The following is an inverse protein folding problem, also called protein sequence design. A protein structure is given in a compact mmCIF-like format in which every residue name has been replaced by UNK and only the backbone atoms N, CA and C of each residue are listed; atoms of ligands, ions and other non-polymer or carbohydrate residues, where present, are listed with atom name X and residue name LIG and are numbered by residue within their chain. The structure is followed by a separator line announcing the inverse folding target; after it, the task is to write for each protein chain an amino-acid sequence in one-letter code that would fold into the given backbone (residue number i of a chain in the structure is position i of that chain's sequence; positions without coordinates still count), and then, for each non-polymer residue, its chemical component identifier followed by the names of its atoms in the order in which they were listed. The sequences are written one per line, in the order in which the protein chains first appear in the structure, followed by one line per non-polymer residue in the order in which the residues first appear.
data_IF_133121955084
#
_entry.id   IF_133121955084
#
_cell.length_a   1.000
_cell.length_b   1.000
_cell.length_c   1.000
_cell.angle_alpha   90.00
_cell.angle_beta   90.00
_cell.angle_gamma   90.00
#
_symmetry.space_group_name_H-M   'P 1'
#
loop_
_entity.id
_entity.type
_entity.pdbx_description
1 polymer ?
#
# COMPACT_ATOMS: atom_id res chain seq x y z
N UNK A 1 -7.14 -20.11 -29.75
CA UNK A 1 -6.61 -21.32 -28.88
C UNK A 1 -6.40 -20.90 -27.45
N UNK A 2 -6.14 -19.32 -27.30
CA UNK A 2 -5.65 -19.00 -25.93
C UNK A 2 -6.63 -18.50 -25.16
N UNK A 3 -7.93 -18.44 -24.82
CA UNK A 3 -8.81 -18.01 -23.86
C UNK A 3 -8.87 -19.04 -22.73
N UNK A 4 -9.12 -20.52 -22.93
CA UNK A 4 -8.87 -21.63 -22.02
C UNK A 4 -7.65 -21.71 -21.05
N UNK A 5 -7.42 -21.54 -22.04
CA UNK A 5 -5.58 -21.53 -20.94
C UNK A 5 -5.70 -20.39 -20.02
N UNK A 6 -5.71 -18.88 -20.01
CA UNK A 6 -6.07 -17.61 -19.19
C UNK A 6 -7.10 -18.13 -17.94
N UNK A 7 -7.80 -18.59 -18.20
CA UNK A 7 -9.15 -18.74 -17.50
C UNK A 7 -8.50 -19.82 -16.10
N UNK A 8 -8.18 -20.59 -16.64
CA UNK A 8 -6.80 -21.93 -16.02
C UNK A 8 -6.37 -21.40 -14.88
N UNK A 9 -5.38 -20.26 -15.33
CA UNK A 9 -4.47 -19.58 -14.39
C UNK A 9 -5.09 -18.61 -13.76
N UNK A 10 -6.07 -17.74 -13.87
CA UNK A 10 -6.90 -17.16 -12.74
C UNK A 10 -7.05 -18.17 -11.98
N UNK A 11 -8.31 -19.11 -12.05
CA UNK A 11 -8.63 -19.51 -11.09
C UNK A 11 -7.84 -20.73 -10.16
N UNK A 12 -6.83 -21.26 -10.73
CA UNK A 12 -5.26 -21.63 -9.97
C UNK A 12 -5.15 -20.71 -9.04
N UNK A 13 -4.34 -19.37 -9.24
CA UNK A 13 -4.08 -17.90 -8.71
C UNK A 13 -5.55 -18.27 -7.30
N UNK A 14 -6.84 -17.91 -7.85
CA UNK A 14 -8.23 -17.76 -6.96
C UNK A 14 -7.81 -18.97 -5.98
N UNK A 15 -7.89 -20.21 -6.19
CA UNK A 15 -7.32 -21.17 -5.25
C UNK A 15 -6.63 -21.66 -4.59
N UNK A 16 -5.02 -20.73 -4.87
CA UNK A 16 -4.40 -20.42 -3.72
C UNK A 16 -4.67 -19.55 -2.47
N UNK A 17 -5.22 -17.89 -3.70
CA UNK A 17 -5.24 -17.15 -2.23
C UNK A 17 -6.74 -17.41 -1.31
N UNK A 18 -7.45 -18.42 -1.83
CA UNK A 18 -8.92 -18.72 -1.31
C UNK A 18 -8.57 -18.99 0.08
N UNK A 19 -7.68 -20.15 0.40
CA UNK A 19 -7.32 -20.66 1.92
C UNK A 19 -7.20 -19.38 3.09
N UNK A 20 -7.60 -19.19 3.96
CA UNK A 20 -7.32 -17.90 4.85
C UNK A 20 -6.20 -18.26 5.33
N UNK A 21 -5.56 -18.25 5.86
CA UNK A 21 -4.16 -18.69 6.27
C UNK A 21 -3.31 -18.70 5.15
N UNK A 22 -3.40 -19.04 4.19
CA UNK A 22 -2.60 -18.87 3.07
C UNK A 22 -2.36 -16.94 2.48
N UNK A 23 -3.63 -16.54 2.64
CA UNK A 23 -4.47 -14.91 2.47
C UNK A 23 -3.63 -14.57 3.61
N UNK A 24 -3.53 -14.74 4.72
CA UNK A 24 -2.78 -14.19 5.44
C UNK A 24 -1.14 -13.79 5.64
N UNK A 25 -0.83 -15.05 5.25
CA UNK A 25 0.44 -15.35 4.61
C UNK A 25 1.28 -13.83 3.63
N UNK A 26 0.51 -13.49 2.60
CA UNK A 26 0.54 -13.04 1.56
C UNK A 26 0.03 -11.42 2.17
N UNK A 27 -0.78 -11.43 2.68
CA UNK A 27 -1.14 -9.98 3.32
C UNK A 27 -0.04 -9.38 4.30
N UNK A 28 0.51 -10.42 4.63
CA UNK A 28 1.97 -9.68 5.98
C UNK A 28 2.92 -9.70 5.00
N UNK A 29 2.96 -10.10 4.11
CA UNK A 29 4.07 -9.91 3.11
C UNK A 29 3.78 -8.35 2.04
N UNK A 30 3.03 -7.75 2.16
CA UNK A 30 2.77 -6.95 1.26
C UNK A 30 3.45 -5.20 1.91
N UNK A 31 3.74 -5.53 3.06
CA UNK A 31 4.90 -4.57 3.31
C UNK A 31 5.97 -4.28 3.03
N UNK A 32 6.19 -5.10 2.24
CA UNK A 32 7.35 -5.19 1.28
C UNK A 32 8.79 -5.88 2.35
N UNK A 33 8.09 -6.25 3.61
CA UNK A 33 9.08 -7.15 4.35
C UNK A 33 9.55 -8.95 4.34
N UNK A 34 10.56 -9.40 3.62
CA UNK A 34 11.20 -10.59 3.77
C UNK A 34 10.54 -11.22 5.01
N UNK A 35 10.05 -12.28 5.78
CA UNK A 35 9.57 -12.93 6.67
C UNK A 35 10.26 -14.23 7.13
N UNK A 36 10.49 -14.79 7.82
CA UNK A 36 10.90 -16.49 8.49
C UNK A 36 9.22 -17.03 8.16
N UNK A 37 8.80 -18.72 7.78
CA UNK A 37 8.16 -19.78 7.79
C UNK A 37 7.77 -19.44 9.19
N UNK A 38 8.55 -19.11 10.07
CA UNK A 38 7.87 -19.16 11.88
C UNK A 38 6.97 -18.23 12.08
N UNK A 39 7.10 -16.85 11.58
CA UNK A 39 6.86 -15.78 11.91
C UNK A 39 5.58 -15.37 11.08
N UNK A 40 5.48 -16.34 9.52
CA UNK A 40 4.26 -16.59 8.79
C UNK A 40 3.40 -17.47 9.26
N UNK A 41 4.04 -18.22 9.88
CA UNK A 41 2.95 -19.68 10.85
C UNK A 41 2.14 -18.65 12.09
N UNK A 42 3.14 -17.90 12.84
CA UNK A 42 2.18 -17.48 14.06
C UNK A 42 1.61 -15.88 13.61
N UNK A 43 1.53 -15.77 12.33
CA UNK A 43 0.63 -14.51 12.16
C UNK A 43 -0.73 -15.28 11.23
N UNK A 44 -0.80 -16.46 10.49
CA UNK A 44 -1.21 -16.91 10.04
C UNK A 44 -2.59 -17.72 10.79
N UNK A 45 -1.75 -18.00 12.21
CA UNK A 45 -2.22 -19.09 13.21
C UNK A 45 -1.84 -20.49 12.93
N UNK A 46 -0.96 -20.98 12.29
CA UNK A 46 -0.81 -22.33 12.03
C UNK A 46 0.47 -22.64 12.46
N UNK A 47 0.13 -24.29 11.92
CA UNK A 47 1.45 -25.11 12.42
C UNK A 47 2.25 -25.07 11.41
N UNK A 48 3.62 -24.82 12.19
CA UNK A 48 4.92 -24.85 11.18
C UNK A 48 4.95 -25.66 10.12
N UNK A 49 4.92 -27.08 10.24
CA UNK A 49 4.53 -27.92 9.20
C UNK A 49 3.26 -27.60 8.63
N UNK A 50 2.07 -27.10 8.63
CA UNK A 50 0.98 -26.43 7.60
C UNK A 50 1.74 -25.11 6.89
N UNK A 51 2.16 -24.07 8.20
CA UNK A 51 2.45 -23.25 7.25
C UNK A 51 3.49 -23.59 6.37
N UNK A 52 4.61 -24.57 5.96
CA UNK A 52 5.41 -25.16 4.94
C UNK A 52 4.94 -25.84 3.75
N UNK A 53 3.78 -26.26 4.21
CA UNK A 53 2.91 -26.45 3.02
C UNK A 53 2.22 -25.53 2.17
N UNK A 54 1.88 -24.44 3.16
CA UNK A 54 0.84 -23.28 2.18
C UNK A 54 2.21 -22.23 1.41
N UNK A 55 3.22 -22.41 1.78
CA UNK A 55 4.53 -21.38 1.62
C UNK A 55 5.02 -22.22 0.36
N UNK A 56 4.92 -23.30 0.19
CA UNK A 56 5.19 -24.24 -0.86
C UNK A 56 4.07 -23.90 -2.44
N UNK A 57 2.52 -23.98 -1.33
CA UNK A 57 2.09 -23.86 -2.35
C UNK A 57 2.01 -22.59 -3.09
N UNK A 58 2.17 -21.44 -2.18
CA UNK A 58 2.28 -19.95 -2.68
C UNK A 58 3.68 -19.50 -3.46
N UNK A 59 4.13 -20.67 -3.56
CA UNK A 59 5.69 -20.82 -4.34
C UNK A 59 5.88 -21.11 -5.32
N UNK A 60 5.24 -22.40 -5.06
CA UNK A 60 4.82 -23.15 -6.77
C UNK A 60 4.11 -22.30 -7.66
N UNK A 61 2.71 -21.28 -7.42
CA UNK A 61 2.01 -20.26 -8.17
C UNK A 61 2.50 -19.46 -8.22
N UNK A 62 3.70 -18.90 -7.88
CA UNK A 62 4.80 -17.58 -8.07
C UNK A 62 4.27 -16.67 -7.69
N UNK A 63 3.19 -16.61 -6.21
CA UNK A 63 3.06 -15.44 -5.56
C UNK A 63 4.09 -15.40 -4.35
N UNK A 64 4.64 -16.36 -3.91
CA UNK A 64 5.99 -15.76 -3.15
C UNK A 64 7.43 -16.53 -3.36
N UNK A 65 8.41 -15.22 -3.69
CA UNK A 65 9.80 -15.86 -3.69
C UNK A 65 10.65 -16.21 -2.05
N UNK A 66 11.20 -17.24 -2.50
CA UNK A 66 12.32 -17.76 -1.27
C UNK A 66 13.56 -17.08 -1.58
N UNK A 67 13.90 -16.50 -0.18
CA UNK A 67 15.66 -16.18 -0.55
C UNK A 67 16.40 -16.79 0.97
N UNK A 68 17.30 -17.44 0.77
CA UNK A 68 18.15 -18.47 1.14
C UNK A 68 19.36 -17.28 1.84
N UNK A 69 19.38 -17.26 3.34
CA UNK A 69 20.47 -16.45 3.82
C UNK A 69 21.29 -17.38 5.07
N UNK A 70 22.24 -18.73 4.81
CA UNK A 70 22.81 -19.17 5.69
C UNK A 70 21.89 -20.11 5.55
N UNK A 71 21.70 -20.52 6.84
CA UNK A 71 21.03 -21.39 6.92
C UNK A 71 19.12 -20.67 7.42
N UNK A 72 18.96 -19.73 7.17
CA UNK A 72 18.08 -18.88 7.35
C UNK A 72 16.75 -18.79 5.98
N UNK A 73 15.39 -19.11 6.02
CA UNK A 73 14.65 -18.61 4.93
C UNK A 73 13.54 -17.73 5.22
N UNK A 74 13.85 -16.96 4.44
CA UNK A 74 12.59 -15.64 4.30
C UNK A 74 12.09 -15.81 3.02
N UNK A 75 10.92 -15.42 2.80
CA UNK A 75 9.58 -15.03 1.77
C UNK A 75 9.33 -13.73 1.74
N UNK A 76 9.30 -13.18 0.54
CA UNK A 76 8.60 -12.09 0.19
C UNK A 76 7.52 -12.52 -1.13
N UNK A 77 6.82 -11.42 -1.39
CA UNK A 77 6.03 -11.35 -2.50
C UNK A 77 7.16 -11.37 -3.44
N UNK A 78 6.53 -12.46 -4.58
CA UNK A 78 7.18 -12.74 -5.95
C UNK A 78 7.46 -11.33 -6.95
N UNK A 79 6.55 -11.04 -7.05
CA UNK A 79 6.14 -9.54 -7.94
C UNK A 79 5.53 -8.52 -6.84
N UNK A 80 5.31 -7.43 -7.33
CA UNK A 80 4.71 -6.20 -7.09
C UNK A 80 3.09 -6.37 -7.29
N UNK A 81 2.91 -6.90 -8.58
CA UNK A 81 1.55 -7.07 -9.12
C UNK A 81 0.63 -8.16 -8.22
N UNK A 82 1.60 -9.00 -7.46
CA UNK A 82 0.48 -9.56 -6.20
C UNK A 82 0.17 -8.81 -5.20
N UNK A 83 0.82 -7.85 -4.72
CA UNK A 83 0.16 -6.90 -4.20
C UNK A 83 -0.77 -6.25 -4.79
N UNK A 84 -0.99 -5.92 -5.95
CA UNK A 84 -2.05 -5.07 -6.35
C UNK A 84 -3.21 -5.93 -6.60
N UNK A 85 -2.94 -7.15 -6.80
CA UNK A 85 -4.08 -8.24 -6.99
C UNK A 85 -4.66 -8.46 -5.37
N UNK A 86 -3.88 -8.28 -4.65
CA UNK A 86 -4.62 -8.64 -3.32
C UNK A 86 -5.02 -7.28 -2.85
N UNK A 87 -4.99 -6.17 -2.84
CA UNK A 87 -5.23 -4.58 -3.23
C UNK A 87 -6.53 -4.75 -3.35
N UNK A 88 -6.76 -4.74 -4.93
CA UNK A 88 -8.10 -5.40 -5.46
C UNK A 88 -9.27 -5.94 -5.20
N UNK A 89 -8.62 -7.40 -4.56
CA UNK A 89 -9.18 -8.25 -4.17
C UNK A 89 -9.62 -8.06 -2.23
N UNK A 90 -9.22 -7.67 -1.80
CA UNK A 90 -9.34 -6.36 -0.54
C UNK A 90 -10.60 -5.55 -0.68
N UNK A 91 -10.80 -4.67 -1.83
CA UNK A 91 -12.03 -3.75 -2.40
C UNK A 91 -12.96 -4.62 -2.48
N UNK A 92 -12.69 -5.82 -3.20
CA UNK A 92 -14.40 -6.19 -3.73
C UNK A 92 -14.47 -7.38 -2.36
N UNK A 93 -13.33 -7.91 -1.75
CA UNK A 93 -14.10 -8.54 -0.02
C UNK A 93 -14.93 -7.82 0.59
N UNK A 94 -14.94 -6.73 0.81
CA UNK A 94 -15.18 -5.72 1.65
C UNK A 94 -16.95 -5.42 1.64
N UNK A 95 -17.51 -6.00 0.71
CA UNK A 95 -19.18 -5.75 0.58
C UNK A 95 -20.04 -6.06 1.87
N UNK A 96 -19.82 -6.71 2.54
CA UNK A 96 -20.55 -7.21 3.67
C UNK A 96 -19.69 -7.89 4.85
N UNK A 97 -18.93 -7.39 5.72
CA UNK A 97 -18.47 -7.74 6.82
C UNK A 97 -18.07 -6.49 7.71
N UNK A 98 -18.21 -6.58 9.10
CA UNK A 98 -18.02 -5.52 10.17
C UNK A 98 -16.33 -4.86 10.31
N UNK A 99 -16.57 -3.84 9.89
CA UNK A 99 -14.65 -3.08 10.14
C UNK A 99 -13.68 -4.32 10.00
N UNK A 100 -12.66 -4.35 9.04
CA UNK A 100 -11.68 -5.37 9.01
C UNK A 100 -10.47 -4.34 9.63
N UNK A 101 -10.05 -4.07 10.62
CA UNK A 101 -8.84 -3.31 11.04
C UNK A 101 -8.03 -4.28 10.54
N UNK A 102 -7.05 -3.37 9.99
CA UNK A 102 -5.58 -4.24 8.99
C UNK A 102 -4.43 -3.79 10.32
N UNK A 103 -3.82 -5.24 11.13
CA UNK A 103 -2.81 -5.08 11.56
C UNK A 103 -1.85 -4.28 11.00
N UNK A 104 -1.48 -3.49 10.15
CA UNK A 104 -1.04 -3.20 9.27
C UNK A 104 -0.40 -1.66 10.00
N UNK A 105 0.94 -1.58 10.23
CA UNK A 105 1.66 -1.09 10.76
C UNK A 105 1.62 0.74 10.27
N UNK A 106 0.96 1.58 11.21
CA UNK A 106 0.70 3.02 11.29
C UNK A 106 1.09 3.96 10.18
N UNK A 107 2.61 3.55 10.23
CA UNK A 107 3.29 4.19 9.32
C UNK A 107 2.88 4.03 7.45
N UNK A 108 2.64 2.31 7.09
CA UNK A 108 2.12 2.05 6.34
C UNK A 108 1.08 2.36 5.72
N UNK A 109 -0.09 2.72 6.68
CA UNK A 109 -0.89 3.40 6.65
C UNK A 109 -1.14 4.55 6.16
N UNK A 110 -0.11 5.46 7.07
CA UNK A 110 0.06 6.66 6.48
C UNK A 110 0.72 6.90 5.21
N UNK A 111 1.89 6.65 4.97
CA UNK A 111 1.97 6.82 3.96
C UNK A 111 3.25 5.88 3.47
N UNK A 112 2.92 5.42 2.33
CA UNK A 112 3.40 4.19 1.38
C UNK A 112 3.49 4.38 -0.04
N UNK A 113 4.37 3.55 -0.97
CA UNK A 113 4.18 3.46 -2.29
C UNK A 113 2.95 2.15 -2.79
N UNK A 114 2.51 2.94 -3.48
CA UNK A 114 1.75 2.06 -4.47
C UNK A 114 1.99 1.59 -6.26
N UNK A 115 2.57 0.54 -6.36
CA UNK A 115 3.23 0.88 -7.29
C UNK A 115 4.56 1.74 -7.45
N UNK A 116 4.23 2.72 -8.07
CA UNK A 116 5.16 4.18 -8.35
C UNK A 116 4.49 5.51 -8.38
N UNK A 117 3.37 5.04 -7.13
CA UNK A 117 2.49 6.90 -6.96
C UNK A 117 2.44 6.58 -5.12
N UNK A 118 2.44 7.26 -4.68
CA UNK A 118 1.99 7.17 -3.25
C UNK A 118 0.46 7.31 -3.13
N UNK A 119 0.47 6.07 -1.90
CA UNK A 119 -1.17 5.97 -1.48
C UNK A 119 -1.04 5.85 -0.14
N UNK A 120 -1.69 5.84 0.64
CA UNK A 120 -2.04 6.05 1.90
C UNK A 120 -2.90 7.11 2.40
N UNK A 121 -3.23 6.97 4.06
CA UNK A 121 -3.51 8.51 4.56
C UNK A 121 -3.60 9.60 4.06
N UNK A 122 -1.82 10.05 3.26
CA UNK A 122 -1.70 11.14 3.15
C UNK A 122 -1.71 11.61 1.62
N UNK A 123 -2.07 10.17 0.98
CA UNK A 123 -2.47 10.76 -0.67
C UNK A 123 -3.28 10.49 -0.93
N UNK A 124 -4.27 10.14 -0.17
CA UNK A 124 -5.60 10.74 -0.11
C UNK A 124 -6.28 12.23 0.12
N UNK A 125 -5.88 12.53 1.22
CA UNK A 125 -5.78 13.65 1.14
C UNK A 125 -5.28 14.68 0.37
N UNK A 126 -3.89 14.44 -0.33
CA UNK A 126 -3.55 15.15 -1.20
C UNK A 126 -4.33 15.02 -2.08
N UNK A 127 -4.59 14.28 -2.70
CA UNK A 127 -5.84 13.64 -3.59
C UNK A 127 -7.20 14.15 -3.47
N UNK A 128 -7.64 14.29 -2.66
CA UNK A 128 -9.23 15.59 -2.03
C UNK A 128 -8.65 17.13 -2.26
N UNK A 129 -7.67 16.80 -1.74
CA UNK A 129 -7.11 18.89 -2.10
C UNK A 129 -7.00 19.07 -3.46
N UNK A 130 -7.10 18.42 -4.16
CA UNK A 130 -6.74 18.34 -5.60
C UNK A 130 -7.63 18.52 -6.18
N UNK A 131 -9.08 17.47 -6.04
CA UNK A 131 -10.45 17.66 -6.59
C UNK A 131 -11.20 19.05 -5.97
N UNK A 132 -10.90 19.71 -4.45
CA UNK A 132 -11.46 19.96 -3.75
C UNK A 132 -10.99 21.64 -4.47
N UNK A 133 -10.01 22.01 -4.73
CA UNK A 133 -8.86 22.96 -5.56
C UNK A 133 -9.73 23.21 -6.94
N UNK A 134 -10.35 22.21 -7.56
CA UNK A 134 -10.24 21.84 -8.76
C UNK A 134 -9.58 21.97 -9.98
N UNK A 135 -8.17 21.41 -9.74
CA UNK A 135 -7.07 21.22 -9.97
C UNK A 135 -7.16 19.94 -10.83
N UNK A 136 -7.74 18.83 -10.18
CA UNK A 136 -7.84 17.61 -10.80
C UNK A 136 -9.43 17.83 -11.33
N UNK A 137 -10.07 17.51 -13.01
CA UNK A 137 -11.42 17.68 -13.24
C UNK A 137 -11.62 16.04 -13.80
N UNK A 138 -12.53 15.23 -13.21
CA UNK A 138 -12.50 14.16 -13.92
C UNK A 138 -13.49 14.13 -15.06
N UNK A 139 -12.92 12.62 -15.94
CA UNK A 139 -13.03 13.02 -17.59
C UNK A 139 -14.04 11.06 -17.52
N UNK A 140 -15.10 11.32 -18.46
CA UNK A 140 -15.46 9.63 -18.39
C UNK A 140 -14.81 8.66 -18.34
N UNK A 141 -14.81 8.06 -17.89
CA UNK A 141 -13.87 6.39 -18.64
C UNK A 141 -12.62 6.33 -17.22
N UNK A 142 -12.84 6.83 -15.99
CA UNK A 142 -11.35 6.39 -15.08
C UNK A 142 -10.48 7.29 -14.77
N UNK A 143 -10.14 8.57 -15.24
CA UNK A 143 -9.33 9.00 -15.43
C UNK A 143 -9.70 10.77 -14.99
N UNK A 144 -8.40 11.69 -14.71
CA UNK A 144 -8.69 12.65 -14.58
C UNK A 144 -7.81 13.18 -16.05
N UNK A 145 -8.17 14.88 -15.85
CA UNK A 145 -7.43 16.08 -16.14
C UNK A 145 -7.35 17.11 -15.24
N UNK A 146 -5.83 17.57 -15.53
CA UNK A 146 -5.93 18.90 -15.36
C UNK A 146 -6.52 20.28 -15.35
N UNK A 147 -7.18 21.16 -14.92
CA UNK A 147 -7.37 22.48 -15.21
C UNK A 147 -6.31 23.26 -15.66
N UNK A 148 -6.37 24.66 -15.83
CA UNK A 148 -4.96 25.40 -16.38
C UNK A 148 -4.31 25.93 -14.58
N UNK A 149 -4.85 25.89 -14.05
CA UNK A 149 -4.82 26.27 -12.19
C UNK A 149 -4.03 25.04 -12.06
N UNK A 150 -4.45 23.70 -12.24
CA UNK A 150 -3.74 22.41 -11.97
C UNK A 150 -2.55 22.39 -12.79
N UNK A 151 -2.78 22.87 -13.92
CA UNK A 151 -0.89 22.34 -14.82
C UNK A 151 -0.55 23.13 -14.42
N UNK A 152 -0.77 24.72 -13.74
CA UNK A 152 0.69 25.66 -13.71
C UNK A 152 0.94 25.00 -11.96
N UNK A 153 0.55 24.65 -11.09
CA UNK A 153 0.64 24.26 -10.07
C UNK A 153 1.24 23.07 -10.19
N UNK A 154 1.51 21.86 -10.81
CA UNK A 154 2.21 20.68 -11.30
C UNK A 154 3.42 21.34 -12.22
N UNK A 155 3.47 22.24 -13.05
CA UNK A 155 4.66 23.00 -14.23
C UNK A 155 5.75 23.73 -12.90
N UNK A 156 4.89 24.33 -11.34
CA UNK A 156 5.58 24.97 -11.00
C UNK A 156 6.62 23.95 -10.17
N UNK A 157 5.74 22.32 -9.64
CA UNK A 157 6.52 21.17 -9.31
C UNK A 157 7.26 21.10 -9.95
N UNK A 158 7.66 21.90 -11.18
CA UNK A 158 8.49 20.97 -12.08
C UNK A 158 8.48 19.44 -12.90
N UNK A 159 7.34 19.39 -13.31
CA UNK A 159 6.78 18.64 -13.92
C UNK A 159 6.64 18.66 -15.32
N UNK A 160 6.62 18.57 -16.41
CA UNK A 160 5.96 18.28 -17.78
C UNK A 160 5.04 17.81 -17.88
N UNK A 161 3.97 18.38 -18.05
CA UNK A 161 2.95 18.00 -17.87
C UNK A 161 2.26 17.40 -19.31
N UNK A 162 2.63 18.52 -20.33
CA UNK A 162 2.46 18.01 -21.65
C UNK A 162 3.34 16.51 -22.07
N UNK A 163 4.61 16.00 -21.95
CA UNK A 163 5.13 15.22 -21.94
C UNK A 163 4.57 14.00 -21.20
N UNK A 164 4.02 14.78 -20.18
CA UNK A 164 3.18 13.07 -19.30
C UNK A 164 1.69 12.89 -20.19
N UNK A 165 1.40 13.44 -20.70
CA UNK A 165 0.24 13.95 -21.46
C UNK A 165 0.70 12.41 -23.02
N UNK A 166 1.75 12.43 -23.19
CA UNK A 166 1.92 12.06 -24.92
C UNK A 166 2.18 10.16 -24.10
N UNK A 167 2.80 9.79 -22.73
CA UNK A 167 2.84 9.14 -22.35
C UNK A 167 1.84 7.98 -22.85
N UNK A 168 2.08 6.01 -23.15
CA UNK A 168 1.14 5.43 -23.70
C UNK A 168 0.58 4.89 -22.70
N UNK A 169 0.61 5.33 -21.20
CA UNK A 169 -0.03 4.86 -20.06
C UNK A 169 -1.00 6.06 -19.45
N UNK A 170 -2.33 5.44 -18.40
CA UNK A 170 -3.06 6.91 -18.35
C UNK A 170 -2.18 7.72 -18.02
N UNK A 171 -2.66 9.22 -17.96
CA UNK A 171 -2.01 10.47 -17.55
C UNK A 171 -1.93 10.47 -15.77
N UNK A 172 -3.61 10.69 -15.58
CA UNK A 172 -4.02 10.59 -14.42
C UNK A 172 -5.23 9.96 -14.19
N UNK A 173 -5.02 9.23 -12.92
CA UNK A 173 -6.68 8.14 -12.70
C UNK A 173 -6.73 7.94 -10.99
N UNK A 174 -8.15 7.76 -10.60
CA UNK A 174 -8.36 7.28 -9.60
C UNK A 174 -7.70 5.86 -8.83
N UNK A 175 -6.90 5.79 -8.18
CA UNK A 175 -6.11 4.32 -7.95
C UNK A 175 -6.72 4.26 -6.37
N UNK A 176 -7.56 2.78 -6.32
CA UNK A 176 -8.31 3.03 -4.76
C UNK A 176 -7.30 2.50 -3.70
N UNK A 177 -7.34 3.57 -2.76
CA UNK A 177 -6.63 3.26 -1.46
C UNK A 177 -7.21 2.06 -0.18
N UNK A 178 -6.05 0.87 -0.16
CA UNK A 178 -7.28 -0.01 0.51
C UNK A 178 -7.29 -0.09 1.64
N UNK A 179 -6.56 0.97 2.93
CA UNK A 179 -6.35 1.14 3.68
C UNK A 179 -7.60 1.95 4.29
N UNK A 180 -7.69 2.95 3.06
CA UNK A 180 -8.70 4.50 3.50
C UNK A 180 -9.93 4.29 2.46
N UNK A 181 -10.27 2.95 1.41
CA UNK A 181 -11.30 3.03 0.68
C UNK A 181 -11.52 4.16 -0.01
N UNK A 182 -10.85 5.16 -0.27
CA UNK A 182 -10.65 6.67 -0.84
C UNK A 182 -9.76 6.46 -1.83
N UNK A 183 -10.03 7.07 -3.20
CA UNK A 183 -8.97 7.07 -3.92
C UNK A 183 -7.54 7.96 -3.95
N UNK A 184 -6.84 7.84 -4.74
CA UNK A 184 -5.87 8.50 -4.32
C UNK A 184 -4.92 8.55 -6.01
N UNK A 185 -4.48 9.54 -6.36
CA UNK A 185 -3.71 9.80 -7.36
C UNK A 185 -2.48 9.11 -8.18
N UNK A 186 -3.12 8.41 -8.74
CA UNK A 186 -2.24 7.34 -9.65
C UNK A 186 -1.77 7.98 -11.24
N UNK A 187 -1.47 6.68 -12.26
CA UNK A 187 -1.55 7.31 -13.42
C UNK A 187 -0.33 8.12 -13.71
N UNK A 188 0.55 8.37 -14.94
CA UNK A 188 1.68 8.67 -14.61
C UNK A 188 2.34 10.25 -14.23
N UNK A 189 0.83 11.25 -13.45
CA UNK A 189 1.11 12.62 -12.73
C UNK A 189 1.40 11.81 -11.45
N UNK A 190 0.94 10.74 -10.55
CA UNK A 190 1.06 10.68 -10.01
C UNK A 190 2.40 9.92 -9.58
N UNK A 191 2.88 9.16 -10.98
CA UNK A 191 4.44 8.87 -10.72
C UNK A 191 4.85 9.51 -10.76
N UNK A 192 4.56 11.09 -11.03
CA UNK A 192 5.82 12.37 -11.26
C UNK A 192 5.82 12.71 -10.81
N UNK A 193 4.94 13.03 -9.14
CA UNK A 193 4.37 13.91 -8.48
C UNK A 193 4.96 13.01 -6.92
N UNK A 194 5.52 11.68 -6.82
CA UNK A 194 6.14 11.00 -5.72
C UNK A 194 7.66 10.99 -6.25
N UNK A 195 8.13 11.06 -7.86
CA UNK A 195 9.79 11.27 -7.73
C UNK A 195 9.98 12.85 -7.25
N UNK A 196 9.38 13.88 -7.59
CA UNK A 196 9.38 15.23 -7.37
C UNK A 196 9.45 14.96 -5.65
N UNK A 197 8.56 14.40 -5.13
CA UNK A 197 8.75 14.45 -3.79
C UNK A 197 10.23 13.34 -2.83
N UNK A 198 10.38 12.90 -3.25
CA UNK A 198 11.73 12.15 -3.48
C UNK A 198 12.63 12.80 -3.66
N UNK A 199 12.89 13.29 -4.89
CA UNK A 199 14.01 14.07 -5.06
C UNK A 199 14.05 15.86 -4.47
N UNK A 200 12.97 16.32 -4.16
CA UNK A 200 12.98 17.52 -2.92
C UNK A 200 12.82 16.95 -1.88
N UNK A 201 13.14 15.39 -1.29
CA UNK A 201 13.26 15.44 0.01
C UNK A 201 12.22 15.54 1.15
N UNK A 202 10.75 15.14 0.60
CA UNK A 202 9.78 15.88 0.96
C UNK A 202 9.27 14.43 1.60
N UNK A 203 9.59 13.15 0.95
CA UNK A 203 9.64 11.62 1.39
C UNK A 203 10.83 10.97 1.43
N UNK A 204 10.88 10.06 2.38
CA UNK A 204 12.19 9.06 2.13
C UNK A 204 11.52 8.10 1.93
N UNK A 205 11.99 7.14 1.22
CA UNK A 205 11.74 5.74 1.02
C UNK A 205 12.72 4.90 1.90
N UNK A 206 11.89 4.17 3.02
CA UNK A 206 12.37 2.93 3.52
C UNK A 206 12.84 1.84 2.32
N UNK A 207 14.12 1.60 3.01
CA UNK A 207 14.62 0.28 2.20
C UNK A 207 14.32 -0.93 1.80
N UNK A 208 13.58 -1.02 3.28
CA UNK A 208 13.25 -2.27 3.45
C UNK A 208 12.05 -2.57 3.53
N UNK A 209 10.81 -1.45 3.19
CA UNK A 209 9.42 -1.81 3.40
C UNK A 209 8.88 -0.46 1.98
N UNK A 210 7.91 -0.89 1.40
CA UNK A 210 6.97 0.58 1.22
C UNK A 210 6.71 1.55 1.54
N UNK A 211 7.07 1.83 3.02
CA UNK A 211 6.73 2.94 4.24
C UNK A 211 7.39 4.39 3.26
N UNK A 212 6.55 5.17 3.14
CA UNK A 212 7.39 6.56 3.10
C UNK A 212 6.90 7.31 4.08
N UNK A 213 8.86 7.37 4.67
CA UNK A 213 8.72 8.61 5.85
C UNK A 213 8.56 9.99 5.63
N UNK A 214 7.81 10.50 5.82
CA UNK A 214 7.85 12.44 5.27
C UNK A 214 8.41 13.00 6.32
N UNK A 215 9.36 13.65 5.94
CA UNK A 215 10.22 14.65 6.47
C UNK A 215 9.74 15.99 6.70
N UNK A 216 10.17 16.92 7.39
CA UNK A 216 10.21 18.03 8.23
C UNK A 216 9.68 19.38 7.07
N UNK A 217 10.40 19.02 6.09
CA UNK A 217 10.26 19.48 4.73
C UNK A 217 9.01 19.35 3.66
N UNK A 218 9.12 18.12 3.46
CA UNK A 218 7.79 17.69 3.36
C UNK A 218 6.32 18.14 3.97
N UNK A 219 6.09 18.24 5.34
CA UNK A 219 5.13 18.45 6.45
C UNK A 219 5.18 20.15 5.54
N UNK A 220 5.90 20.47 5.60
CA UNK A 220 5.80 22.05 5.25
C UNK A 220 5.21 22.37 3.81
N UNK A 221 6.05 21.53 3.36
CA UNK A 221 5.82 21.65 1.74
C UNK A 221 4.44 21.69 0.93
N UNK A 222 4.01 20.56 1.95
CA UNK A 222 2.85 19.77 1.59
C UNK A 222 1.45 20.57 2.07
N UNK A 223 1.78 21.14 3.60
CA UNK A 223 0.66 22.19 4.00
C UNK A 223 0.87 23.39 3.38
N UNK A 224 1.82 24.59 2.96
CA UNK A 224 1.85 25.37 1.70
C UNK A 224 1.36 25.40 0.50
N UNK A 225 1.42 24.21 0.00
CA UNK A 225 0.92 23.85 -1.27
C UNK A 225 0.13 23.51 -1.70
N UNK A 226 -0.63 22.51 -0.74
CA UNK A 226 -1.63 21.83 -1.01
C UNK A 226 -2.86 22.20 0.26
N UNK A 227 -2.28 22.44 1.52
CA UNK A 227 -3.13 22.70 2.40
C UNK A 227 -3.33 21.49 3.27
N UNK A 228 -2.18 20.61 2.88
CA UNK A 228 -2.65 19.06 3.91
C UNK A 228 -1.32 19.27 5.05
N UNK A 229 -2.09 18.62 5.89
CA UNK A 229 -1.38 18.34 7.07
C UNK A 229 -1.11 17.32 6.91
N UNK A 230 0.37 16.72 6.74
CA UNK A 230 1.03 15.56 6.64
C UNK A 230 1.62 14.89 8.37
N UNK A 231 0.71 15.35 9.25
CA UNK A 231 0.97 14.32 10.49
C UNK A 231 0.16 12.93 10.54
N UNK A 232 1.22 12.11 11.02
CA UNK A 232 0.25 10.29 11.82
C UNK A 232 -0.74 10.98 12.87
N UNK A 233 -1.75 10.76 12.23
CA UNK A 233 -2.88 11.25 13.20
C UNK A 233 -2.93 9.50 14.66
N UNK A 234 -1.98 9.52 15.33
CA UNK A 234 -1.66 8.77 16.36
C UNK A 234 -2.77 8.65 17.54
N UNK A 235 -3.90 7.65 17.03
CA UNK A 235 -4.98 7.52 17.57
C UNK A 235 -3.95 6.80 19.28
N UNK A 236 -4.30 7.89 20.52
CA UNK A 236 -3.95 7.64 21.24
C UNK A 236 -4.32 5.76 21.95
N UNK A 237 -3.07 4.93 21.75
CA UNK A 237 -3.02 3.60 22.31
C UNK A 237 -3.53 3.61 23.69
N UNK A 238 -4.83 2.78 24.28
CA UNK A 238 -4.90 2.85 25.35
C UNK A 238 -4.00 2.40 26.35
N UNK A 239 -3.21 3.11 26.71
CA UNK A 239 -2.21 2.43 27.73
C UNK A 239 -3.01 1.59 28.90
N UNK A 240 -2.85 -0.31 28.81
CA UNK A 240 -3.20 -0.65 29.74
C UNK A 240 -2.32 -0.44 30.85
N UNK A 241 -3.25 0.35 32.07
CA UNK A 241 -2.35 0.81 32.94
C UNK A 241 -2.03 -0.43 33.38
N UNK A 242 -1.51 -1.82 33.47
CA UNK A 242 -1.14 -2.57 34.33
C UNK A 242 -1.10 -2.47 36.31
N UNK A 243 -2.32 -2.60 36.51
CA UNK A 243 -2.74 -2.69 37.86
C UNK A 243 -1.63 -4.01 38.61
N UNK A 244 -0.48 -3.41 38.98
CA UNK A 244 0.51 -3.60 40.29
C UNK A 244 -0.56 -3.94 41.78
N UNK A 245 -0.78 -5.24 41.39
CA UNK A 245 -1.33 -5.75 42.93
C UNK A 245 -0.68 -5.35 43.86
N UNK A 246 -0.93 -5.15 44.92
CA UNK A 246 -0.34 -4.60 45.99
C UNK A 246 0.15 -6.15 47.04
N UNK A 247 1.42 -6.24 46.97
CA UNK A 247 2.24 -6.87 47.71
C UNK A 247 1.36 -7.10 49.32
N UNK A 248 1.07 -8.27 49.59
CA UNK A 248 0.95 -8.15 50.77
C UNK A 248 1.76 -9.20 51.42
N UNK A 249 2.48 -8.53 52.63
CA UNK A 249 3.13 -8.43 53.32
C UNK A 249 2.53 -9.34 55.03
N UNK A 250 2.96 -10.80 54.71
CA UNK A 250 2.59 -11.54 55.52
C UNK A 250 3.33 -11.53 56.98
N UNK A 251 3.44 -10.93 58.32
CA UNK A 251 4.06 -11.13 59.31
C UNK A 251 3.77 -12.53 60.10
#
# INVERSE_FOLDING_TARGET
MNAEHHDLGVSQVAAAIAEPARTRMLCALMDGHARTSTELASIAEVSASTASAHLAKLKQMALVRLHVQGRHRYYSLADPRVAQALEALMVIGQSAAPTFTPRTPDRLQFARTCYDHMAGTLAVRLHDRMIEAGWLIEVDGDGYRLSESGEAVFEGLGIDVQHLATQRRRFACPCLDWSMRRPHLGGALGAALLQVAIKRKWVIQDLDSRALGVTTIGRREMAGRFGVSAEIDVKPTAVIASKLAPTVSLR
#
